data_IF_940861287717
#
_entry.id   IF_940861287717
#
_cell.length_a   1.000
_cell.length_b   1.000
_cell.length_c   1.000
_cell.angle_alpha   90.00
_cell.angle_beta   90.00
_cell.angle_gamma   90.00
#
_symmetry.space_group_name_H-M   'P 1'
#
loop_
_entity.id
_entity.type
_entity.pdbx_description
1 polymer ?
#
# COMPACT_ATOMS: atom_id res chain seq x y z
N UNK A 1 17.63 -21.58 -10.70
CA UNK A 1 18.19 -22.10 -11.62
C UNK A 1 17.98 -23.63 -11.96
N UNK A 2 17.40 -23.54 -13.21
CA UNK A 2 16.45 -24.90 -13.16
C UNK A 2 17.50 -25.37 -15.44
N UNK A 3 17.71 -26.24 -15.66
CA UNK A 3 17.87 -27.13 -16.70
C UNK A 3 16.62 -27.70 -17.42
N UNK A 4 16.77 -27.17 -18.89
CA UNK A 4 15.16 -27.22 -19.16
C UNK A 4 15.55 -27.66 -21.03
N UNK A 5 14.69 -28.20 -21.34
CA UNK A 5 15.03 -28.39 -23.18
C UNK A 5 14.06 -28.11 -23.49
N UNK A 6 13.92 -28.06 -25.14
CA UNK A 6 12.77 -27.22 -26.30
C UNK A 6 12.99 -28.41 -27.56
N UNK A 7 12.29 -28.96 -27.59
CA UNK A 7 12.01 -29.98 -28.70
C UNK A 7 10.82 -29.76 -29.66
N UNK A 8 11.79 -29.66 -30.82
CA UNK A 8 11.06 -29.08 -31.89
C UNK A 8 11.00 -30.03 -33.18
N UNK A 9 9.55 -31.04 -33.25
CA UNK A 9 9.53 -31.89 -34.40
C UNK A 9 8.88 -31.11 -35.56
N UNK A 10 10.10 -31.56 -36.78
CA UNK A 10 9.62 -31.14 -37.81
C UNK A 10 8.79 -32.37 -38.67
N UNK A 11 7.63 -32.26 -39.50
CA UNK A 11 7.31 -33.65 -40.32
C UNK A 11 7.67 -32.87 -41.70
N UNK A 12 8.44 -34.11 -42.64
CA UNK A 12 9.35 -34.23 -43.80
C UNK A 12 8.02 -34.64 -44.72
N UNK A 13 8.17 -34.37 -45.89
CA UNK A 13 7.11 -34.45 -47.02
C UNK A 13 7.30 -35.82 -47.00
N UNK A 14 8.13 -36.85 -47.09
CA UNK A 14 8.40 -38.04 -46.28
C UNK A 14 7.50 -38.48 -45.44
N UNK A 15 6.90 -38.09 -45.19
CA UNK A 15 5.79 -38.60 -43.64
C UNK A 15 6.51 -38.88 -42.22
N UNK A 16 8.18 -38.64 -42.44
CA UNK A 16 8.88 -38.80 -41.29
C UNK A 16 9.14 -37.40 -40.25
N UNK A 17 9.71 -37.50 -39.27
CA UNK A 17 9.97 -36.53 -38.43
C UNK A 17 11.15 -36.14 -37.79
N UNK A 18 11.62 -35.08 -37.93
CA UNK A 18 13.19 -34.59 -37.42
C UNK A 18 12.93 -33.76 -36.02
N UNK A 19 13.55 -33.89 -34.96
CA UNK A 19 13.40 -33.50 -33.93
C UNK A 19 14.72 -33.05 -33.52
N UNK A 20 14.51 -31.76 -33.63
CA UNK A 20 15.71 -30.48 -33.14
C UNK A 20 15.56 -30.73 -31.59
N UNK A 21 16.96 -30.88 -30.64
CA UNK A 21 16.91 -30.10 -29.44
C UNK A 21 17.87 -29.12 -29.04
N UNK A 22 17.21 -28.27 -28.29
CA UNK A 22 18.20 -27.12 -27.75
C UNK A 22 18.00 -26.92 -25.82
N UNK A 23 18.72 -27.22 -25.56
CA UNK A 23 19.20 -27.58 -23.72
C UNK A 23 19.24 -25.94 -23.79
N UNK A 24 19.01 -25.24 -22.38
CA UNK A 24 19.28 -24.06 -21.60
C UNK A 24 18.69 -23.78 -20.34
N UNK A 25 19.71 -23.47 -19.23
CA UNK A 25 19.43 -23.42 -18.42
C UNK A 25 18.57 -22.05 -17.98
N UNK A 26 18.13 -21.58 -16.92
CA UNK A 26 17.65 -20.59 -16.46
C UNK A 26 18.65 -20.05 -15.49
N UNK A 27 19.16 -18.67 -15.46
CA UNK A 27 19.94 -17.98 -14.98
C UNK A 27 19.09 -18.00 -13.25
N UNK A 28 19.91 -17.88 -11.96
CA UNK A 28 19.31 -17.62 -10.79
C UNK A 28 18.59 -16.41 -10.87
N UNK A 29 18.07 -15.97 -9.64
CA UNK A 29 17.84 -14.88 -9.34
C UNK A 29 18.45 -14.18 -8.78
N UNK A 30 19.47 -13.19 -8.80
CA UNK A 30 20.60 -12.37 -7.80
C UNK A 30 21.86 -13.25 -8.22
N UNK A 31 22.67 -12.57 -7.65
CA UNK A 31 24.23 -12.92 -7.77
C UNK A 31 24.60 -13.60 -6.20
N UNK A 32 25.83 -13.62 -6.48
CA UNK A 32 26.69 -13.79 -4.91
C UNK A 32 27.16 -12.90 -3.93
N UNK A 33 26.99 -11.65 -4.70
CA UNK A 33 27.52 -10.27 -4.41
C UNK A 33 26.70 -9.63 -3.19
N UNK A 34 26.64 -8.49 -2.75
CA UNK A 34 26.00 -7.87 -1.55
C UNK A 34 24.62 -7.32 -2.01
N UNK A 35 23.34 -7.91 -1.39
CA UNK A 35 22.41 -7.71 -1.75
C UNK A 35 21.83 -6.43 -1.47
N UNK A 36 21.38 -5.09 -2.41
CA UNK A 36 21.02 -3.53 -1.75
C UNK A 36 19.30 -3.74 -2.91
N UNK A 37 18.78 -2.73 -1.88
CA UNK A 37 17.38 -2.05 -2.00
C UNK A 37 17.38 -0.32 -2.35
N UNK A 38 16.71 -0.01 -3.32
CA UNK A 38 16.01 1.11 -3.00
C UNK A 38 14.72 1.58 -2.88
N UNK A 39 14.27 2.36 -1.82
CA UNK A 39 13.30 1.86 -1.04
C UNK A 39 12.55 3.47 -1.69
N UNK A 40 11.60 4.16 -2.40
CA UNK A 40 11.20 5.16 -2.55
C UNK A 40 9.95 5.52 -1.86
N UNK A 41 9.15 6.42 -1.20
CA UNK A 41 7.31 6.48 -0.59
C UNK A 41 7.17 8.06 -1.47
N UNK A 42 6.47 8.05 -2.48
CA UNK A 42 5.62 8.93 -2.74
C UNK A 42 4.39 9.12 -2.86
N UNK A 43 3.43 10.23 -3.23
CA UNK A 43 1.89 10.05 -3.70
C UNK A 43 1.41 10.01 -2.02
N UNK A 44 2.12 10.44 -1.07
CA UNK A 44 1.12 10.22 -0.17
C UNK A 44 0.36 10.90 0.06
N UNK A 45 -0.95 10.30 0.31
CA UNK A 45 -2.52 10.69 0.51
C UNK A 45 -2.98 10.45 1.94
N UNK A 46 -3.80 10.69 2.58
CA UNK A 46 -4.52 10.41 3.70
C UNK A 46 -4.49 9.29 4.10
N UNK A 47 -5.23 8.42 3.41
CA UNK A 47 -4.80 6.73 3.65
C UNK A 47 -4.37 5.66 2.30
N UNK A 48 -3.27 6.46 1.95
CA UNK A 48 -2.60 5.27 0.52
C UNK A 48 -1.28 5.88 0.94
N UNK A 49 -0.01 5.53 -0.06
CA UNK A 49 1.03 5.86 -0.62
C UNK A 49 1.14 5.19 -1.63
N UNK A 50 2.19 5.55 -2.68
CA UNK A 50 3.04 4.78 -3.28
C UNK A 50 4.07 4.20 -2.52
N UNK A 51 4.34 2.37 -2.61
CA UNK A 51 6.31 2.33 -2.36
C UNK A 51 6.60 1.71 -3.32
N UNK A 52 7.90 2.38 -3.99
CA UNK A 52 8.65 1.29 -5.05
C UNK A 52 10.05 1.16 -4.13
N UNK A 53 10.34 -0.13 -4.14
CA UNK A 53 11.13 -0.97 -4.21
C UNK A 53 12.02 -1.46 -5.13
N UNK A 54 13.29 -1.20 -5.48
CA UNK A 54 14.17 -1.34 -6.26
C UNK A 54 15.18 -2.26 -5.93
N UNK A 55 15.07 -3.70 -6.15
CA UNK A 55 16.37 -4.51 -6.01
C UNK A 55 17.41 -4.29 -6.82
N UNK A 56 18.65 -4.40 -6.19
CA UNK A 56 19.88 -4.66 -7.12
C UNK A 56 19.94 -5.86 -8.00
N UNK A 57 20.93 -6.31 -9.18
CA UNK A 57 21.16 -7.45 -9.26
C UNK A 57 21.44 -8.59 -8.69
N UNK A 58 22.19 -7.89 -7.39
CA UNK A 58 22.58 -9.56 -6.45
C UNK A 58 21.99 -9.86 -5.62
N UNK A 59 21.00 -9.26 -5.41
CA UNK A 59 19.42 -9.34 -4.79
C UNK A 59 18.56 -10.84 -5.46
N UNK A 60 18.35 -12.08 -4.73
CA UNK A 60 17.53 -12.86 -4.81
C UNK A 60 16.08 -12.86 -4.49
N UNK A 61 16.16 -12.06 -3.86
CA UNK A 61 14.73 -11.18 -3.09
C UNK A 61 14.87 -10.91 -1.79
N UNK A 62 13.69 -10.23 -1.57
CA UNK A 62 13.43 -9.43 0.03
C UNK A 62 12.40 -9.45 0.51
N UNK A 63 11.96 -8.83 1.38
CA UNK A 63 10.87 -8.90 2.49
C UNK A 63 10.36 -7.62 2.58
N UNK A 64 9.56 -7.25 3.09
CA UNK A 64 9.15 -6.01 2.99
C UNK A 64 7.93 -6.59 4.25
N UNK A 65 7.98 -4.89 5.24
CA UNK A 65 6.72 -5.16 6.42
C UNK A 65 6.74 -3.54 6.50
N UNK A 66 5.53 -2.96 6.29
CA UNK A 66 4.79 -1.60 6.30
C UNK A 66 3.99 -1.59 8.10
N UNK A 67 4.77 -1.03 8.92
CA UNK A 67 3.49 -0.81 10.20
C UNK A 67 3.90 0.22 10.96
N UNK A 68 3.05 0.57 11.78
CA UNK A 68 3.62 1.79 12.88
C UNK A 68 4.27 1.33 14.11
N UNK A 69 5.05 2.35 14.62
CA UNK A 69 6.18 1.94 15.42
C UNK A 69 4.80 1.79 16.81
N UNK A 70 3.58 1.94 17.05
CA UNK A 70 2.49 1.94 18.03
C UNK A 70 2.37 0.23 17.81
N UNK A 71 2.05 -0.20 16.64
CA UNK A 71 1.89 -1.44 16.52
C UNK A 71 3.36 -2.62 16.68
N UNK A 72 4.77 -2.36 16.69
CA UNK A 72 5.85 -2.69 16.95
C UNK A 72 5.56 -2.95 18.47
N UNK A 73 6.08 -1.62 18.91
CA UNK A 73 5.84 -1.64 20.53
C UNK A 73 4.49 -2.69 20.89
N UNK A 74 3.09 -2.69 20.89
CA UNK A 74 2.26 -3.70 21.39
C UNK A 74 2.46 -4.98 21.11
N UNK A 75 3.24 -5.27 19.86
CA UNK A 75 3.94 -6.97 19.82
C UNK A 75 5.01 -7.15 20.62
N UNK A 76 5.51 -6.24 20.99
CA UNK A 76 7.34 -6.26 21.74
C UNK A 76 8.16 -6.49 20.55
N UNK A 77 7.84 -5.90 19.14
CA UNK A 77 9.26 -5.97 18.02
C UNK A 77 10.13 -5.24 18.24
N UNK A 78 11.47 -5.41 18.04
CA UNK A 78 12.65 -4.29 18.43
C UNK A 78 13.24 -4.94 16.92
N UNK A 79 13.83 -3.88 16.53
CA UNK A 79 14.72 -4.04 15.24
C UNK A 79 15.90 -5.42 15.05
N UNK A 80 16.76 -6.19 16.14
CA UNK A 80 16.65 -7.15 16.22
C UNK A 80 15.50 -8.51 15.95
N UNK A 81 13.82 -8.09 16.77
CA UNK A 81 13.03 -8.98 16.24
C UNK A 81 12.76 -9.07 14.43
N UNK A 82 12.85 -7.71 13.82
CA UNK A 82 12.42 -7.81 12.65
C UNK A 82 13.49 -8.59 11.80
N UNK A 83 15.18 -8.21 12.06
CA UNK A 83 16.00 -9.03 11.41
C UNK A 83 15.80 -10.36 11.68
N UNK A 84 15.44 -10.51 12.66
CA UNK A 84 15.09 -12.50 12.84
C UNK A 84 14.17 -13.09 12.17
N UNK A 85 12.73 -12.15 11.92
CA UNK A 85 11.91 -12.27 11.06
C UNK A 85 12.18 -12.41 9.73
N UNK A 86 12.75 -11.65 9.09
CA UNK A 86 13.56 -11.85 7.52
C UNK A 86 14.36 -12.67 7.59
N UNK A 87 15.00 -13.16 8.35
CA UNK A 87 15.82 -14.57 8.50
C UNK A 87 15.22 -15.62 8.20
N UNK A 88 14.05 -15.95 9.11
CA UNK A 88 12.98 -16.66 9.01
C UNK A 88 12.75 -17.15 7.61
N UNK A 89 12.03 -18.07 7.29
CA UNK A 89 11.25 -18.44 5.85
C UNK A 89 9.80 -17.60 6.12
N UNK A 90 9.11 -17.47 7.08
CA UNK A 90 7.52 -16.55 7.17
C UNK A 90 7.06 -15.82 6.57
N UNK A 91 7.81 -14.93 6.18
CA UNK A 91 7.57 -13.80 5.43
C UNK A 91 7.05 -13.48 3.84
N UNK A 92 6.36 -12.74 3.30
CA UNK A 92 6.28 -12.83 1.78
C UNK A 92 7.53 -12.57 1.11
N UNK A 93 8.03 -13.30 -0.11
CA UNK A 93 9.16 -12.74 -0.59
C UNK A 93 8.94 -11.97 -1.66
N UNK A 94 9.46 -11.43 -1.94
CA UNK A 94 9.78 -10.28 -3.58
C UNK A 94 10.74 -10.61 -4.12
N UNK A 95 10.34 -11.01 -6.08
CA UNK A 95 11.28 -11.32 -6.46
C UNK A 95 11.89 -10.14 -7.31
N UNK A 96 11.33 -9.48 -7.67
CA UNK A 96 11.04 -8.09 -8.80
C UNK A 96 10.97 -6.46 -8.40
N UNK A 97 11.00 -5.43 -8.60
CA UNK A 97 10.79 -4.33 -8.15
C UNK A 97 9.39 -4.30 -8.24
N UNK A 98 9.09 -3.25 -7.01
CA UNK A 98 7.81 -3.35 -6.68
C UNK A 98 7.43 -2.20 -6.77
N UNK A 99 6.08 -1.43 -7.33
CA UNK A 99 5.55 0.07 -7.75
C UNK A 99 4.31 0.04 -7.48
N UNK A 100 3.88 -0.31 -5.97
CA UNK A 100 2.14 -0.47 -5.72
C UNK A 100 1.76 0.78 -4.87
N UNK A 101 0.53 1.20 -4.93
CA UNK A 101 -0.17 1.91 -3.88
C UNK A 101 -0.55 0.70 -2.49
N UNK A 102 -0.39 1.32 -1.73
CA UNK A 102 -0.56 0.89 -0.26
C UNK A 102 -1.37 1.27 0.48
N UNK A 103 -2.98 0.64 0.40
CA UNK A 103 -3.81 1.94 0.98
C UNK A 103 -4.39 1.31 2.15
N UNK A 104 -5.48 1.96 2.51
CA UNK A 104 -6.47 1.42 3.73
C UNK A 104 -5.28 2.10 5.63
N UNK A 105 -4.14 3.36 5.03
CA UNK A 105 -3.55 3.52 5.64
C UNK A 105 -4.32 5.03 7.01
N UNK A 106 -3.75 4.97 8.04
CA UNK A 106 -4.73 5.93 8.47
C UNK A 106 -3.82 7.26 8.56
N UNK A 107 -4.86 8.38 8.51
CA UNK A 107 -4.51 9.72 8.45
C UNK A 107 -3.82 10.19 9.26
N UNK A 108 -2.74 11.09 9.06
CA UNK A 108 -1.84 11.69 10.44
C UNK A 108 -0.84 10.79 10.82
N UNK A 109 -0.81 9.86 10.30
CA UNK A 109 -0.01 8.67 11.13
C UNK A 109 1.00 8.40 10.21
N UNK A 110 2.35 7.89 11.18
CA UNK A 110 3.60 8.06 10.80
C UNK A 110 3.63 6.61 10.54
N UNK A 111 3.84 5.77 9.33
CA UNK A 111 4.31 4.25 9.14
C UNK A 111 5.78 4.58 8.87
N UNK A 112 6.23 3.44 9.23
CA UNK A 112 7.86 3.00 8.71
C UNK A 112 7.45 1.75 7.82
N UNK A 113 8.56 2.13 6.95
CA UNK A 113 8.78 0.59 5.83
C UNK A 113 9.83 0.24 5.75
N UNK A 114 9.89 -1.40 6.44
CA UNK A 114 10.75 -2.24 6.37
C UNK A 114 11.60 -2.64 5.80
N UNK A 115 12.28 -3.48 5.03
CA UNK A 115 13.29 -4.09 3.83
C UNK A 115 14.24 -4.97 4.32
N UNK A 116 14.59 -5.95 3.92
CA UNK A 116 15.76 -6.38 3.77
C UNK A 116 15.90 -7.75 2.82
N UNK A 117 17.01 -7.35 1.99
CA UNK A 117 17.10 -8.38 1.06
C UNK A 117 18.44 -9.84 0.88
N UNK A 118 18.41 -10.46 0.40
CA UNK A 118 18.88 -11.79 0.15
C UNK A 118 19.43 -11.74 -0.93
N UNK A 119 20.94 -12.20 -1.32
CA UNK A 119 21.31 -12.51 -2.37
C UNK A 119 21.16 -14.15 -2.54
N UNK A 120 21.77 -14.60 -3.70
CA UNK A 120 21.63 -16.09 -3.94
C UNK A 120 22.06 -17.48 -3.09
N UNK A 121 23.21 -16.81 -2.40
CA UNK A 121 23.85 -17.74 -1.26
C UNK A 121 23.11 -17.42 -0.21
N UNK A 122 22.05 -16.84 -0.40
CA UNK A 122 21.03 -16.69 1.30
C UNK A 122 21.39 -15.43 1.87
N UNK A 123 22.85 -14.62 1.64
CA UNK A 123 23.61 -13.46 2.76
C UNK A 123 22.35 -12.65 2.62
N UNK A 124 22.27 -11.84 3.96
CA UNK A 124 21.06 -11.04 3.81
C UNK A 124 21.66 -9.20 4.04
N UNK A 125 21.02 -8.42 3.42
CA UNK A 125 21.47 -7.22 3.54
C UNK A 125 21.50 -6.54 5.04
N UNK A 126 22.02 -5.14 5.32
CA UNK A 126 21.31 -4.79 6.24
C UNK A 126 19.75 -4.65 6.32
N UNK A 127 19.40 -3.97 7.62
CA UNK A 127 17.65 -3.77 7.61
C UNK A 127 17.59 -2.32 7.22
N UNK A 128 16.73 -1.86 6.14
CA UNK A 128 16.54 -0.99 5.48
C UNK A 128 15.36 -0.48 5.87
N UNK A 129 15.15 0.81 6.30
CA UNK A 129 13.71 1.55 7.47
C UNK A 129 13.70 2.77 6.59
N UNK A 130 12.62 3.20 6.39
CA UNK A 130 12.07 4.25 5.92
C UNK A 130 10.68 4.92 6.38
N UNK A 131 10.89 6.12 6.76
CA UNK A 131 9.77 6.58 7.64
C UNK A 131 8.64 7.49 6.31
N UNK A 132 7.72 7.50 6.68
CA UNK A 132 6.55 8.61 6.33
C UNK A 132 5.24 8.80 6.93
N UNK A 133 4.60 10.03 6.51
CA UNK A 133 3.74 10.51 7.41
C UNK A 133 2.85 10.82 6.45
N UNK A 134 1.37 9.87 6.57
CA UNK A 134 0.39 10.61 5.76
C UNK A 134 -0.42 11.59 6.07
N UNK A 135 -1.11 12.04 5.17
CA UNK A 135 -1.86 13.42 5.12
C UNK A 135 -2.99 13.69 6.25
N UNK A 136 -3.66 15.02 6.71
CA UNK A 136 -4.45 14.98 7.23
C UNK A 136 -6.01 14.61 6.78
N UNK A 137 -7.06 14.63 7.02
CA UNK A 137 -8.09 14.82 6.42
C UNK A 137 -8.16 16.41 6.62
N UNK A 138 -8.77 16.77 5.63
CA UNK A 138 -9.23 18.43 5.19
C UNK A 138 -7.44 18.79 5.31
N UNK A 139 -7.67 20.86 5.32
CA UNK A 139 -7.07 21.76 5.36
C UNK A 139 -6.73 22.41 6.57
N UNK A 140 -5.79 23.14 6.57
CA UNK A 140 -6.17 24.46 7.24
C UNK A 140 -6.61 25.74 7.27
N UNK A 141 -7.31 25.84 6.29
CA UNK A 141 -8.40 27.17 5.53
C UNK A 141 -9.84 27.07 6.03
N UNK A 142 -10.48 27.91 5.38
CA UNK A 142 -12.15 27.99 6.15
C UNK A 142 -12.93 26.47 5.53
N UNK A 143 -13.40 25.45 6.70
CA UNK A 143 -14.25 24.34 5.91
C UNK A 143 -15.45 24.85 5.65
N UNK A 144 -15.88 24.48 4.32
CA UNK A 144 -17.11 24.97 3.83
C UNK A 144 -17.69 23.21 3.23
N UNK A 145 -19.38 23.30 2.83
CA UNK A 145 -20.13 22.43 2.88
C UNK A 145 -21.15 22.96 2.03
N UNK A 146 -21.41 22.37 0.80
CA UNK A 146 -22.49 22.80 -0.02
C UNK A 146 -23.47 22.21 0.48
N UNK A 147 -24.47 22.47 0.47
CA UNK A 147 -25.83 21.42 1.23
C UNK A 147 -26.86 21.15 -0.13
N UNK A 148 -27.23 20.55 -0.59
CA UNK A 148 -28.62 19.89 -1.75
C UNK A 148 -29.82 19.33 -1.17
N UNK A 149 -30.97 20.21 -1.31
CA UNK A 149 -31.76 19.39 -0.49
C UNK A 149 -32.72 19.00 -2.09
N UNK A 150 -33.46 18.10 -2.68
CA UNK A 150 -34.16 17.68 -3.61
C UNK A 150 -35.40 16.48 -3.44
N UNK A 151 -35.83 16.40 -4.60
CA UNK A 151 -37.04 15.68 -4.80
C UNK A 151 -37.98 15.37 -3.31
N UNK A 152 -38.43 16.77 -2.84
CA UNK A 152 -39.67 16.37 -1.86
C UNK A 152 -40.51 15.38 -1.93
N UNK A 153 -40.81 14.88 -1.44
CA UNK A 153 -42.56 13.75 -0.98
C UNK A 153 -43.29 14.02 -0.01
N UNK A 154 -44.03 13.70 0.21
CA UNK A 154 -44.82 13.68 1.49
C UNK A 154 -44.29 13.19 2.76
N UNK A 155 -43.08 11.80 2.41
CA UNK A 155 -42.31 11.06 3.67
C UNK A 155 -40.72 10.98 3.31
N UNK A 156 -40.25 11.60 2.07
CA UNK A 156 -39.06 11.85 1.92
C UNK A 156 -38.47 12.56 0.75
N UNK A 157 -37.28 13.10 1.04
CA UNK A 157 -36.59 13.75 -0.25
C UNK A 157 -34.97 13.63 0.13
N UNK A 158 -34.38 13.78 -1.10
CA UNK A 158 -33.13 13.74 -1.44
C UNK A 158 -32.17 14.61 -0.60
N UNK A 159 -30.76 14.64 0.27
CA UNK A 159 -30.25 15.31 0.20
C UNK A 159 -28.65 15.15 -0.19
N UNK A 160 -28.23 16.07 -0.18
CA UNK A 160 -26.24 16.11 -1.04
C UNK A 160 -25.94 16.68 -0.24
N UNK A 161 -24.67 16.31 0.79
CA UNK A 161 -23.54 17.86 1.36
C UNK A 161 -21.96 17.32 0.52
N UNK A 162 -21.23 18.60 0.41
CA UNK A 162 -20.27 18.32 -0.78
C UNK A 162 -19.27 19.06 -0.04
N UNK A 163 -18.67 18.38 1.26
CA UNK A 163 -17.42 19.49 1.57
C UNK A 163 -16.32 19.60 0.75
N UNK A 164 -15.79 21.18 1.31
CA UNK A 164 -14.69 21.46 0.05
C UNK A 164 -13.33 20.84 1.05
N UNK A 165 -11.94 20.69 -0.02
CA UNK A 165 -10.78 20.15 1.02
C UNK A 165 -10.30 20.36 2.23
N UNK A 166 -11.62 21.64 2.86
CA UNK A 166 -10.40 21.78 3.78
C UNK A 166 -11.27 21.75 5.23
N UNK A 167 -12.49 20.62 5.13
CA UNK A 167 -12.94 19.92 5.72
C UNK A 167 -12.54 18.60 6.29
N UNK A 168 -12.81 18.80 7.64
CA UNK A 168 -11.83 17.27 7.91
C UNK A 168 -13.56 16.89 8.64
N UNK A 169 -14.27 17.06 8.95
CA UNK A 169 -15.44 15.98 9.32
C UNK A 169 -16.61 17.34 9.66
N UNK A 170 -17.79 16.89 9.81
CA UNK A 170 -19.18 17.75 9.78
C UNK A 170 -19.83 16.53 10.05
N UNK A 171 -20.92 17.32 10.86
CA UNK A 171 -22.18 16.77 11.50
C UNK A 171 -23.29 17.58 11.36
N UNK A 172 -24.28 16.68 10.96
CA UNK A 172 -25.76 16.96 10.38
C UNK A 172 -26.93 16.92 11.21
N UNK A 173 -28.22 17.41 10.86
CA UNK A 173 -29.50 17.32 11.43
C UNK A 173 -30.13 17.73 10.83
N UNK A 174 -31.20 16.68 11.16
CA UNK A 174 -32.53 16.66 10.06
C UNK A 174 -34.02 16.79 10.81
N UNK A 175 -34.22 18.08 11.25
CA UNK A 175 -35.43 17.80 12.44
C UNK A 175 -36.47 18.81 11.56
N UNK A 176 -37.71 18.56 12.42
CA UNK A 176 -39.30 19.47 12.07
C UNK A 176 -38.48 20.93 12.83
N UNK A 177 -39.46 22.01 12.25
CA UNK A 177 -39.34 23.60 12.94
C UNK A 177 -39.03 23.16 14.02
N UNK A 178 -40.89 22.45 14.73
CA UNK A 178 -40.87 22.59 16.09
C UNK A 178 -39.65 22.01 17.01
N UNK A 179 -39.10 21.45 16.56
CA UNK A 179 -37.67 20.76 17.40
C UNK A 179 -37.29 22.15 17.90
N UNK A 180 -36.72 22.55 16.90
CA UNK A 180 -35.73 23.72 17.21
C UNK A 180 -36.50 24.79 18.14
N UNK A 181 -37.70 24.70 17.92
CA UNK A 181 -38.51 25.74 18.70
C UNK A 181 -38.61 25.06 20.45
N UNK A 182 -38.28 24.34 20.46
CA UNK A 182 -38.83 23.43 21.19
C UNK A 182 -37.48 23.47 22.20
N UNK A 183 -36.49 23.82 21.53
CA UNK A 183 -35.31 23.52 21.93
C UNK A 183 -34.79 24.99 22.51
N UNK A 184 -35.32 26.14 21.88
CA UNK A 184 -34.93 27.11 22.63
C UNK A 184 -33.94 27.68 21.47
N UNK A 185 -34.10 27.06 19.79
CA UNK A 185 -32.45 27.09 18.97
C UNK A 185 -33.01 28.03 17.98
N UNK A 186 -32.86 29.40 17.92
CA UNK A 186 -33.68 30.51 17.35
C UNK A 186 -32.55 31.05 16.29
N UNK A 187 -30.97 30.23 16.22
CA UNK A 187 -30.17 30.67 15.14
C UNK A 187 -29.26 29.46 15.01
N UNK A 188 -28.58 29.61 13.79
CA UNK A 188 -27.67 29.10 13.41
C UNK A 188 -25.97 28.99 14.87
N UNK A 189 -25.92 29.76 15.87
CA UNK A 189 -24.93 30.31 16.64
C UNK A 189 -25.12 29.24 17.60
N UNK A 190 -26.81 28.62 17.75
CA UNK A 190 -26.94 28.20 18.92
C UNK A 190 -27.50 26.27 18.82
N UNK A 191 -26.49 26.46 17.06
CA UNK A 191 -26.73 24.77 16.47
C UNK A 191 -24.95 24.50 16.71
N UNK A 192 -24.34 25.30 17.17
CA UNK A 192 -22.64 24.83 16.57
C UNK A 192 -22.23 24.50 17.65
#
# INVERSE_FOLDING_TARGET
>A
NTASSIYVAALLNDGTYEVITSDFTTLSLGGSGDATLTINVYDVAQTSAFISITPNDQSAHYGLVLTTQEELDEIGYTTDSLIAYFNGTEYQKYYYELDEEMPGLDPSTEYLVYAMAFNADGVASELYEVSFTTTYYGGFGLAEIAMTATNPTANSFDISFVPNDQTNYYYYLIADQSFYTDLGLETTADIA
#
